data_IF_653684645376
#
_entry.id   IF_653684645376
#
_cell.length_a   1.000
_cell.length_b   1.000
_cell.length_c   1.000
_cell.angle_alpha   90.00
_cell.angle_beta   90.00
_cell.angle_gamma   90.00
#
_symmetry.space_group_name_H-M   'P 1'
#
loop_
_entity.id
_entity.type
_entity.pdbx_description
1 polymer ?
#
# COMPACT_ATOMS: atom_id res chain seq x y z
N UNK A 1 -6.82 34.18 -16.09
CA UNK A 1 -6.96 33.49 -17.00
C UNK A 1 -8.37 32.51 -16.69
N UNK A 2 -8.91 32.83 -18.09
CA UNK A 2 -10.23 31.90 -17.93
C UNK A 2 -10.30 30.28 -17.13
N UNK A 3 -10.67 29.88 -16.03
CA UNK A 3 -10.60 28.44 -15.42
C UNK A 3 -11.33 27.50 -17.03
N UNK A 4 -10.65 26.89 -17.47
CA UNK A 4 -10.79 25.86 -18.45
C UNK A 4 -11.28 24.89 -17.67
N UNK A 5 -13.12 24.95 -17.19
CA UNK A 5 -13.11 23.63 -16.74
C UNK A 5 -13.50 22.44 -17.19
N UNK A 6 -12.98 21.70 -17.06
CA UNK A 6 -13.02 20.13 -17.74
C UNK A 6 -14.18 19.56 -17.60
N UNK A 7 -14.86 19.12 -18.61
CA UNK A 7 -16.21 18.47 -18.69
C UNK A 7 -16.17 17.12 -17.81
N UNK A 8 -17.17 16.91 -17.30
CA UNK A 8 -17.20 15.81 -16.45
C UNK A 8 -17.41 14.81 -17.38
N UNK A 9 -16.57 13.37 -16.89
CA UNK A 9 -16.53 12.39 -17.41
C UNK A 9 -17.53 11.30 -17.36
N UNK A 10 -18.19 11.18 -17.85
CA UNK A 10 -19.43 9.78 -17.53
C UNK A 10 -19.37 8.40 -17.67
N UNK A 11 -18.75 8.71 -16.40
CA UNK A 11 -17.94 6.94 -16.46
C UNK A 11 -19.37 5.74 -16.60
N UNK A 12 -20.48 5.96 -16.96
CA UNK A 12 -21.24 5.09 -16.81
C UNK A 12 -21.50 4.41 -18.30
N UNK A 13 -20.82 5.57 -19.22
CA UNK A 13 -20.29 4.78 -20.57
C UNK A 13 -18.94 4.39 -21.30
N UNK A 14 -18.07 4.20 -20.28
CA UNK A 14 -16.87 3.58 -20.51
C UNK A 14 -16.54 2.54 -19.91
N UNK A 15 -16.63 1.16 -20.91
CA UNK A 15 -16.16 -0.07 -20.31
C UNK A 15 -14.94 -0.05 -20.03
N UNK A 16 -14.89 -0.24 -18.53
CA UNK A 16 -13.68 -0.50 -17.81
C UNK A 16 -12.92 -2.33 -17.85
N UNK A 17 -11.93 -2.02 -18.42
CA UNK A 17 -11.54 -3.70 -18.64
C UNK A 17 -11.24 -4.13 -16.93
N UNK A 18 -11.93 -5.56 -16.03
CA UNK A 18 -11.36 -6.15 -15.15
C UNK A 18 -10.22 -6.08 -14.47
N UNK A 19 -9.41 -5.77 -13.33
CA UNK A 19 -8.68 -5.77 -12.54
C UNK A 19 -8.71 -6.49 -11.36
N UNK A 20 -7.60 -6.85 -10.63
CA UNK A 20 -7.70 -7.85 -9.48
C UNK A 20 -7.24 -6.90 -8.64
N UNK A 21 -8.30 -6.50 -7.44
CA UNK A 21 -8.05 -5.46 -6.41
C UNK A 21 -7.49 -6.14 -5.06
N UNK A 22 -7.70 -7.64 -4.93
CA UNK A 22 -7.15 -8.26 -3.91
C UNK A 22 -6.56 -8.86 -3.94
N UNK A 23 -4.94 -8.97 -3.25
CA UNK A 23 -3.85 -9.74 -4.11
C UNK A 23 -3.32 -10.34 -2.47
N UNK A 24 -4.15 -9.77 -1.31
CA UNK A 24 -3.19 -10.50 0.27
C UNK A 24 -3.78 -12.05 0.45
N UNK A 25 -3.04 -12.66 0.51
CA UNK A 25 -3.15 -13.93 0.73
C UNK A 25 -2.14 -14.11 2.65
N UNK A 26 -3.71 -13.79 3.10
CA UNK A 26 -2.83 -14.07 4.78
C UNK A 26 -2.61 -15.74 4.93
N UNK A 27 -1.05 -15.23 5.57
CA UNK A 27 -0.10 -16.30 5.91
C UNK A 27 -0.65 -17.21 6.91
N UNK A 28 -0.18 -18.53 7.17
CA UNK A 28 -0.79 -19.16 8.43
C UNK A 28 -0.74 -18.87 9.47
N UNK A 29 0.86 -18.15 9.24
CA UNK A 29 0.88 -17.76 11.22
C UNK A 29 0.18 -16.71 11.59
N UNK A 30 -0.87 -15.83 11.21
CA UNK A 30 -1.27 -14.29 11.20
C UNK A 30 -2.65 -15.47 11.27
N UNK A 31 -2.93 -16.32 10.48
CA UNK A 31 -4.08 -16.63 10.10
C UNK A 31 -4.39 -17.65 12.09
N UNK A 32 -3.93 -18.01 12.90
CA UNK A 32 -3.25 -19.38 13.48
C UNK A 32 -3.84 -17.99 14.94
N UNK A 33 -3.14 -16.59 14.80
CA UNK A 33 -2.99 -16.22 15.78
C UNK A 33 -4.71 -15.95 16.60
N UNK A 34 -4.78 -16.10 17.92
CA UNK A 34 -5.78 -15.45 18.67
C UNK A 34 -6.23 -13.96 18.99
N UNK A 35 -7.31 -14.03 18.98
CA UNK A 35 -7.75 -12.38 18.51
C UNK A 35 -7.32 -11.47 20.15
N UNK A 36 -6.98 -11.61 21.06
CA UNK A 36 -6.03 -11.31 22.27
C UNK A 36 -4.48 -10.96 21.77
N UNK A 37 -4.18 -12.13 20.86
CA UNK A 37 -2.55 -11.87 20.51
C UNK A 37 -2.76 -11.02 19.65
N UNK A 38 -3.24 -11.08 18.39
CA UNK A 38 -3.68 -9.83 17.53
C UNK A 38 -3.55 -8.46 18.32
N UNK A 39 -4.66 -8.55 19.37
CA UNK A 39 -4.86 -6.74 20.15
C UNK A 39 -3.83 -6.81 21.03
N UNK A 40 -2.94 -7.54 21.64
CA UNK A 40 -1.44 -7.99 22.30
C UNK A 40 -0.41 -7.06 21.16
N UNK A 41 -0.84 -7.62 19.92
CA UNK A 41 0.25 -7.24 18.98
C UNK A 41 0.38 -5.80 18.53
N UNK A 42 -0.90 -5.27 18.44
CA UNK A 42 -1.56 -3.85 18.19
C UNK A 42 -1.10 -2.83 19.29
N UNK A 43 -1.34 -3.14 19.94
CA UNK A 43 -1.65 -2.40 21.55
C UNK A 43 0.40 -2.22 21.97
N UNK A 44 1.36 -3.51 21.90
CA UNK A 44 3.19 -3.43 21.87
C UNK A 44 3.36 -3.00 20.78
N UNK A 45 2.95 -2.45 20.00
CA UNK A 45 3.93 -2.49 18.35
C UNK A 45 3.21 -0.36 17.76
N UNK A 46 3.08 0.19 19.21
CA UNK A 46 2.49 1.59 18.50
C UNK A 46 1.21 1.99 18.95
N UNK A 47 0.58 0.87 19.63
CA UNK A 47 -0.92 1.49 19.87
C UNK A 47 -1.83 1.75 18.74
N UNK A 48 -1.73 0.48 17.92
CA UNK A 48 -2.21 0.46 16.66
C UNK A 48 -3.89 0.31 16.81
N UNK A 49 -4.87 1.31 16.34
CA UNK A 49 -6.42 1.62 16.70
C UNK A 49 -6.56 1.49 15.28
N UNK A 50 -7.68 0.18 15.19
CA UNK A 50 -8.20 -0.24 13.97
C UNK A 50 -9.67 0.13 13.80
N UNK A 51 -10.38 0.73 12.55
CA UNK A 51 -11.88 0.98 12.88
C UNK A 51 -12.32 0.79 11.80
N UNK A 52 -13.64 -0.12 11.49
CA UNK A 52 -14.33 -0.91 10.63
C UNK A 52 -14.62 -2.06 10.53
N UNK A 53 -14.75 -2.80 9.47
CA UNK A 53 -15.27 -3.99 9.36
C UNK A 53 -14.37 -5.20 8.81
N UNK A 54 -13.86 -6.35 9.18
CA UNK A 54 -12.72 -7.22 8.00
C UNK A 54 -11.78 -6.74 8.32
N UNK A 55 -10.80 -5.85 8.59
CA UNK A 55 -10.01 -5.32 8.54
C UNK A 55 -8.60 -6.70 8.79
N UNK A 56 -8.06 -6.84 7.70
CA UNK A 56 -6.94 -7.87 8.08
C UNK A 56 -5.82 -7.70 9.15
N UNK A 57 -5.81 -8.49 9.55
CA UNK A 57 -4.31 -9.03 10.91
C UNK A 57 -3.10 -8.30 10.63
N UNK A 58 -2.65 -7.29 11.62
CA UNK A 58 -1.63 -6.84 11.46
C UNK A 58 -0.31 -7.89 11.49
N UNK A 59 0.80 -7.26 10.16
CA UNK A 59 1.32 -8.06 9.87
C UNK A 59 2.70 -7.96 10.72
N UNK A 60 3.54 -8.56 10.69
CA UNK A 60 5.12 -8.76 11.88
C UNK A 60 6.63 -8.37 11.08
N UNK A 61 6.58 -9.06 9.52
CA UNK A 61 7.41 -9.04 8.99
C UNK A 61 6.59 -8.63 7.44
N UNK A 62 7.92 -8.24 6.40
CA UNK A 62 7.49 -7.98 5.17
C UNK A 62 7.36 -8.89 4.43
N UNK A 63 7.57 -10.28 5.04
CA UNK A 63 7.76 -11.58 4.21
C UNK A 63 5.95 -11.99 4.26
N UNK A 64 5.41 -11.67 5.56
CA UNK A 64 3.98 -11.85 5.81
C UNK A 64 2.80 -11.38 4.89
N UNK A 65 3.00 -10.59 3.99
CA UNK A 65 2.58 -9.24 3.06
C UNK A 65 2.04 -9.66 1.81
N UNK A 66 3.19 -10.74 1.13
CA UNK A 66 3.12 -11.34 -0.17
C UNK A 66 3.17 -10.42 -1.23
N UNK A 67 4.19 -9.71 -0.82
CA UNK A 67 5.48 -8.89 -1.90
C UNK A 67 6.28 -10.14 -2.59
N UNK A 68 6.54 -9.25 -3.96
CA UNK A 68 7.38 -10.47 -4.82
C UNK A 68 8.56 -10.06 -4.14
N UNK A 69 9.24 -11.84 -4.67
CA UNK A 69 10.54 -11.71 -3.93
C UNK A 69 11.68 -10.66 -4.09
N UNK A 70 11.28 -9.84 -5.55
CA UNK A 70 12.53 -9.29 -5.87
C UNK A 70 12.37 -7.91 -5.14
N UNK A 71 11.27 -7.33 -4.56
CA UNK A 71 11.19 -6.15 -3.70
C UNK A 71 11.34 -6.84 -2.36
N UNK A 72 11.23 -7.98 -2.07
CA UNK A 72 11.60 -8.54 -0.38
C UNK A 72 13.43 -8.35 -0.41
N UNK A 73 14.10 -8.79 -1.62
CA UNK A 73 15.49 -8.93 -1.95
C UNK A 73 15.66 -7.12 -1.48
N UNK A 74 15.12 -6.06 -2.29
CA UNK A 74 15.54 -4.63 -1.95
C UNK A 74 15.23 -3.92 -0.61
N UNK A 75 14.03 -4.78 -0.04
CA UNK A 75 13.70 -4.24 1.45
C UNK A 75 15.12 -5.01 2.08
N UNK A 76 15.62 -6.17 2.20
CA UNK A 76 16.96 -6.57 2.85
C UNK A 76 17.77 -6.13 2.46
N UNK A 77 18.23 -5.44 1.35
CA UNK A 77 19.49 -4.90 0.87
C UNK A 77 19.45 -3.58 1.42
N UNK A 78 18.52 -3.23 1.86
CA UNK A 78 18.20 -1.93 2.62
C UNK A 78 18.30 -1.42 3.86
N UNK A 79 17.91 -3.02 4.53
CA UNK A 79 18.48 -3.12 5.87
C UNK A 79 17.12 -2.42 6.37
N UNK A 80 15.66 -2.79 6.17
CA UNK A 80 14.52 -2.39 6.25
C UNK A 80 14.11 -3.54 7.25
N UNK A 81 14.72 -4.13 7.88
CA UNK A 81 14.05 -4.83 9.16
C UNK A 81 13.11 -5.17 9.65
N UNK A 82 12.24 -4.33 10.12
CA UNK A 82 10.42 -5.04 10.82
C UNK A 82 9.85 -3.48 9.83
N UNK A 83 8.79 -4.13 9.75
CA UNK A 83 7.62 -3.04 9.51
C UNK A 83 7.39 -2.24 10.50
N UNK A 84 7.47 -0.68 10.31
CA UNK A 84 6.91 0.21 10.94
C UNK A 84 5.71 0.25 11.90
N UNK A 85 5.07 0.53 12.78
CA UNK A 85 3.15 0.20 13.40
C UNK A 85 2.24 0.84 12.03
N UNK A 86 1.91 1.75 11.28
CA UNK A 86 1.50 2.07 10.42
C UNK A 86 1.67 1.00 9.60
N UNK A 87 3.01 0.13 8.60
CA UNK A 87 2.80 -0.40 7.83
C UNK A 87 2.63 -2.25 8.51
N UNK A 88 2.70 -1.82 9.45
CA UNK A 88 2.50 -3.90 9.86
C UNK A 88 0.33 -3.68 9.71
N UNK A 89 -0.08 -2.61 9.75
CA UNK A 89 -1.82 -2.42 9.44
C UNK A 89 -2.38 -2.24 7.92
N UNK A 90 -1.41 -1.15 7.70
CA UNK A 90 -1.68 -0.65 6.02
C UNK A 90 -1.87 -1.44 5.38
N UNK A 91 -0.57 -2.23 5.19
CA UNK A 91 0.05 -3.01 4.07
C UNK A 91 -0.75 -3.96 3.60
N UNK A 92 -1.17 -4.91 4.71
CA UNK A 92 -1.97 -5.97 4.27
C UNK A 92 -3.67 -5.39 4.31
N UNK A 93 -3.56 -4.80 4.56
CA UNK A 93 -5.42 -3.61 4.37
C UNK A 93 -5.25 -3.07 2.82
N UNK A 94 -4.36 -2.23 2.09
CA UNK A 94 -4.48 -2.15 1.11
C UNK A 94 -4.27 -3.53 0.04
N UNK A 95 -2.88 -4.25 0.51
CA UNK A 95 -2.94 -5.42 -0.47
C UNK A 95 -4.39 -6.61 -0.31
N UNK A 96 -5.62 -6.33 0.30
CA UNK A 96 -6.62 -6.62 0.44
C UNK A 96 -7.65 -6.11 -0.53
N UNK A 97 -6.93 -4.98 -1.25
CA UNK A 97 -7.75 -4.05 -1.97
C UNK A 97 -9.18 -3.49 -1.24
N UNK A 98 -8.19 -2.78 0.01
CA UNK A 98 -9.28 -2.22 1.09
C UNK A 98 -9.22 -0.39 0.85
N UNK A 99 -10.43 0.60 0.53
CA UNK A 99 -9.88 1.76 1.01
C UNK A 99 -9.58 1.80 2.42
N UNK A 100 -8.16 2.74 2.36
CA UNK A 100 -7.38 2.87 4.04
C UNK A 100 -7.43 4.15 4.14
N UNK A 101 -7.67 4.97 5.37
CA UNK A 101 -6.97 6.06 5.59
C UNK A 101 -6.09 5.52 7.28
N UNK A 102 -5.07 6.02 6.61
CA UNK A 102 -3.84 5.69 7.36
C UNK A 102 -3.65 7.04 8.29
N UNK A 103 -3.65 7.41 9.64
CA UNK A 103 -3.12 8.19 10.43
C UNK A 103 -1.79 7.58 11.31
N UNK A 104 -0.91 8.14 11.24
CA UNK A 104 0.49 7.91 12.05
C UNK A 104 1.39 9.50 11.74
N UNK A 105 2.43 9.21 12.73
CA UNK A 105 3.16 10.88 13.00
C UNK A 105 4.04 10.75 11.88
N UNK A 106 4.81 12.21 11.53
CA UNK A 106 5.75 12.14 10.55
C UNK A 106 7.13 11.22 11.10
N UNK A 107 7.84 10.62 9.82
CA UNK A 107 8.77 9.94 10.40
C UNK A 107 8.46 8.20 10.53
N UNK A 108 7.02 7.81 10.38
CA UNK A 108 6.43 6.56 10.98
C UNK A 108 6.54 5.64 9.32
N UNK A 109 7.30 6.17 8.99
CA UNK A 109 7.40 5.49 7.07
C UNK A 109 6.29 4.99 6.56
N UNK A 110 4.90 5.85 6.41
CA UNK A 110 3.72 5.96 5.93
C UNK A 110 4.37 5.60 4.07
N UNK A 111 5.20 6.29 4.02
CA UNK A 111 5.72 6.26 2.44
C UNK A 111 5.47 4.59 1.97
N UNK A 112 6.34 3.84 2.49
CA UNK A 112 6.01 2.47 2.40
C UNK A 112 4.82 1.69 2.38
N UNK A 113 3.96 2.39 3.06
CA UNK A 113 3.00 1.51 4.12
C UNK A 113 1.75 1.43 2.40
N UNK A 114 2.03 2.80 1.56
CA UNK A 114 1.65 2.68 0.70
C UNK A 114 2.22 2.89 -1.36
N UNK A 115 3.40 2.73 -1.00
CA UNK A 115 4.20 2.44 -2.04
C UNK A 115 4.38 0.47 -2.20
N UNK A 116 4.81 0.05 -1.46
CA UNK A 116 5.00 -1.45 -1.21
C UNK A 116 3.59 -2.10 -1.84
N UNK A 117 2.24 -2.05 -1.31
CA UNK A 117 0.91 -2.54 -2.10
C UNK A 117 0.85 -1.62 -3.68
N UNK A 118 1.21 -0.73 -3.58
CA UNK A 118 1.19 0.22 -4.90
C UNK A 118 1.94 -0.68 -5.64
N UNK A 119 3.29 -0.91 -5.47
CA UNK A 119 4.30 -1.46 -6.41
C UNK A 119 4.21 -3.30 -6.94
N UNK A 120 3.10 -4.06 -5.77
CA UNK A 120 2.67 -5.33 -6.23
C UNK A 120 1.39 -4.96 -6.98
N UNK A 121 0.44 -4.04 -6.64
CA UNK A 121 -0.64 -3.78 -7.61
C UNK A 121 -0.28 -3.42 -9.21
N UNK A 122 0.55 -2.86 -9.42
CA UNK A 122 1.11 -2.40 -10.63
C UNK A 122 1.82 -3.54 -11.28
N UNK A 123 2.10 -4.20 -10.70
CA UNK A 123 3.17 -5.46 -11.19
C UNK A 123 2.12 -6.86 -11.38
N UNK A 124 0.75 -6.42 -10.86
CA UNK A 124 -0.44 -7.21 -11.40
C UNK A 124 -1.41 -7.26 -12.39
N UNK A 125 -0.82 -5.77 -13.19
CA UNK A 125 -1.71 -5.35 -14.11
C UNK A 125 -1.00 -6.06 -15.49
N UNK A 126 -1.70 -5.95 -16.79
CA UNK A 126 -1.12 -5.88 -17.91
C UNK A 126 -0.03 -4.56 -18.41
N UNK A 127 0.67 -5.15 -19.25
CA UNK A 127 1.93 -3.81 -19.46
C UNK A 127 0.72 -2.69 -19.98
N UNK A 128 1.69 -1.71 -19.76
CA UNK A 128 1.02 -0.10 -20.22
C UNK A 128 1.52 -0.28 -22.02
N UNK A 129 -0.07 0.02 -23.06
CA UNK A 129 0.22 0.42 -24.29
C UNK A 129 0.18 1.97 -24.50
N UNK A 130 0.93 2.27 -25.66
CA UNK A 130 1.11 3.34 -26.01
C UNK A 130 -0.84 4.11 -26.33
N UNK A 131 -0.08 5.26 -25.39
CA UNK A 131 -1.63 6.34 -25.03
C UNK A 131 -1.86 6.11 -23.50
N UNK A 132 -1.54 5.03 -23.07
CA UNK A 132 -1.91 4.15 -21.82
C UNK A 132 -1.96 5.52 -20.65
N UNK A 133 -2.60 5.57 -19.52
CA UNK A 133 -2.44 6.43 -18.11
C UNK A 133 -1.70 5.55 -17.22
N UNK A 134 -1.14 6.56 -16.05
CA UNK A 134 -0.41 5.38 -15.31
C UNK A 134 -1.67 4.73 -14.52
N UNK A 135 -0.97 3.24 -14.16
CA UNK A 135 -1.99 2.23 -12.71
C UNK A 135 -2.05 2.85 -11.78
N UNK A 136 -1.29 3.82 -11.29
CA UNK A 136 -0.96 4.52 -9.71
C UNK A 136 -0.89 6.00 -9.99
N UNK A 137 -1.56 6.37 -9.10
CA UNK A 137 -1.46 7.79 -8.80
C UNK A 137 -0.95 8.46 -7.45
N UNK A 138 0.02 8.89 -6.95
CA UNK A 138 -0.02 9.48 -5.69
C UNK A 138 -0.06 11.02 -6.04
N UNK A 139 -0.99 11.87 -4.82
CA UNK A 139 -1.01 13.06 -4.81
C UNK A 139 -0.57 14.12 -3.86
N UNK A 140 0.20 15.01 -3.95
CA UNK A 140 0.89 15.36 -2.57
C UNK A 140 0.40 17.14 -2.68
N UNK A 141 0.81 17.55 -1.63
CA UNK A 141 0.66 19.49 -1.18
C UNK A 141 1.92 20.00 -2.13
N UNK A 142 2.80 19.50 -1.91
CA UNK A 142 4.12 20.57 -2.35
C UNK A 142 5.04 19.52 -3.85
N UNK A 143 6.11 20.18 -4.36
CA UNK A 143 6.55 19.56 -4.97
C UNK A 143 7.99 18.85 -4.48
N UNK A 144 8.44 19.20 -3.22
CA UNK A 144 9.33 18.76 -2.41
C UNK A 144 8.91 17.47 -1.74
N UNK A 145 7.89 17.28 -1.63
CA UNK A 145 7.09 15.90 -0.66
C UNK A 145 7.20 14.82 -2.48
N UNK A 146 6.43 15.33 -3.53
CA UNK A 146 6.64 14.44 -4.69
C UNK A 146 7.86 14.01 -4.52
N UNK A 147 8.80 14.75 -4.31
CA UNK A 147 10.21 14.69 -5.07
C UNK A 147 10.94 13.46 -3.93
N UNK A 148 10.17 13.61 -2.85
CA UNK A 148 10.66 12.69 -1.82
C UNK A 148 10.18 11.27 -1.84
N UNK A 149 8.87 11.40 -2.23
CA UNK A 149 7.93 10.05 -2.25
C UNK A 149 8.47 8.96 -3.60
N UNK A 150 8.94 10.19 -4.73
CA UNK A 150 9.37 9.21 -5.99
C UNK A 150 10.66 8.85 -5.37
N UNK A 151 11.84 9.07 -5.40
CA UNK A 151 12.99 8.75 -4.81
C UNK A 151 12.87 8.11 -3.94
N UNK A 152 12.00 7.59 -3.36
CA UNK A 152 11.73 6.34 -1.88
C UNK A 152 11.25 5.45 -2.77
N UNK A 153 10.45 5.41 -3.82
CA UNK A 153 9.35 5.03 -4.50
C UNK A 153 10.48 4.34 -6.11
N UNK A 154 11.66 4.99 -6.42
CA UNK A 154 12.46 4.81 -7.83
C UNK A 154 13.57 3.94 -6.71
N UNK A 155 13.77 3.63 -5.87
CA UNK A 155 14.69 2.73 -5.08
C UNK A 155 14.14 1.43 -4.94
N UNK A 156 13.16 0.98 -5.52
CA UNK A 156 12.14 -0.29 -5.73
C UNK A 156 12.27 -0.71 -7.02
N UNK A 157 12.32 0.20 -8.34
CA UNK A 157 11.87 0.15 -9.57
C UNK A 157 13.10 -0.35 -10.48
N UNK A 158 14.45 -0.83 -9.71
CA UNK A 158 15.48 -0.96 -10.27
C UNK A 158 15.71 -2.45 -10.53
#
# INVERSE_FOLDING_TARGET
GTKKELPAVDHSKIEYPPFRKNLYRQVREITLMKDHEVEALRKTHGDIKVRGKHHPRPIRTFYQCGLPDKILKLIEKREYEQPFPIQMQAIPSLMAGRDVIGIAETGSGKTLAYVLPMLRHILDQPPLKDGDGPIALVMTPTRELCLQIWQEGNRFCK
#
